data_IF_050220639379
#
_entry.id   IF_050220639379
#
_cell.length_a   1.000
_cell.length_b   1.000
_cell.length_c   1.000
_cell.angle_alpha   90.00
_cell.angle_beta   90.00
_cell.angle_gamma   90.00
#
_symmetry.space_group_name_H-M   'P 1'
#
loop_
_entity.id
_entity.type
_entity.pdbx_description
1 polymer ?
#
# COMPACT_ATOMS: atom_id res chain seq x y z
N UNK A 1 42.51 1.12 -5.01
CA UNK A 1 41.32 0.37 -5.16
C UNK A 1 40.43 1.51 -5.83
N UNK A 2 40.26 1.18 -6.50
CA UNK A 2 38.70 2.54 -6.92
C UNK A 2 37.37 1.94 -6.35
N UNK A 3 36.59 2.67 -5.37
CA UNK A 3 35.43 2.63 -5.22
C UNK A 3 34.41 3.00 -5.81
N UNK A 4 33.46 2.07 -6.38
CA UNK A 4 32.71 2.44 -7.21
C UNK A 4 31.31 3.07 -6.63
N UNK A 5 30.81 4.17 -7.18
CA UNK A 5 29.66 4.86 -6.48
C UNK A 5 28.37 3.91 -6.47
N UNK A 6 28.07 3.62 -5.44
CA UNK A 6 26.91 2.94 -5.76
C UNK A 6 25.51 3.78 -6.13
N UNK A 7 24.91 2.71 -6.75
CA UNK A 7 23.51 4.30 -7.78
C UNK A 7 23.11 4.01 -6.34
N UNK A 8 22.07 5.37 -5.77
CA UNK A 8 21.11 5.44 -5.35
C UNK A 8 19.78 4.51 -5.72
N UNK A 9 19.39 3.73 -5.52
CA UNK A 9 17.85 2.45 -6.16
C UNK A 9 17.17 3.52 -5.49
N UNK A 10 16.07 4.35 -6.16
CA UNK A 10 15.14 4.86 -6.03
C UNK A 10 14.66 5.47 -4.88
N UNK A 11 14.69 6.78 -4.44
CA UNK A 11 14.00 7.56 -3.24
C UNK A 11 12.42 6.85 -3.06
N UNK A 12 12.31 5.87 -1.97
CA UNK A 12 11.66 6.23 -0.91
C UNK A 12 10.26 7.03 -0.97
N UNK A 13 9.46 7.39 -2.39
CA UNK A 13 7.82 8.19 -2.34
C UNK A 13 7.29 7.60 -1.64
N UNK A 14 6.91 8.39 -0.55
CA UNK A 14 5.70 8.26 0.52
C UNK A 14 4.92 9.28 -0.46
N UNK A 15 4.11 8.76 -1.07
CA UNK A 15 2.88 9.50 -1.68
C UNK A 15 1.39 9.46 -1.34
N UNK A 16 1.23 10.75 -0.74
CA UNK A 16 0.08 10.80 0.20
C UNK A 16 -1.15 10.95 -1.03
N UNK A 17 -2.29 10.22 -1.30
CA UNK A 17 -3.17 10.29 -2.04
C UNK A 17 -4.61 10.37 -1.21
N UNK A 18 -4.71 11.81 -1.16
CA UNK A 18 -6.17 11.94 -0.81
C UNK A 18 -7.14 11.36 -1.66
N UNK A 19 -8.21 10.47 -1.78
CA UNK A 19 -9.02 10.04 -3.25
C UNK A 19 -10.49 10.76 -2.55
N UNK A 20 -10.65 11.57 -3.53
CA UNK A 20 -12.11 11.97 -3.32
C UNK A 20 -12.98 10.70 -3.55
N UNK A 21 -14.50 10.64 -3.04
CA UNK A 21 -15.17 9.52 -2.98
C UNK A 21 -15.71 9.83 -4.23
N UNK A 22 -16.08 10.29 -4.52
CA UNK A 22 -16.91 10.77 -6.50
C UNK A 22 -16.19 10.86 -7.80
N UNK A 23 -16.49 10.15 -8.07
CA UNK A 23 -16.06 10.30 -9.86
C UNK A 23 -17.21 9.82 -10.41
N UNK A 24 -18.57 10.72 -10.26
CA UNK A 24 -18.78 10.75 -11.74
C UNK A 24 -18.36 11.77 -12.52
N UNK A 25 -17.84 11.21 -13.51
CA UNK A 25 -18.66 10.71 -14.97
C UNK A 25 -17.33 10.23 -15.64
N UNK A 26 -17.22 8.89 -16.26
CA UNK A 26 -16.58 8.20 -17.14
C UNK A 26 -15.69 7.24 -16.71
N UNK A 27 -17.01 6.12 -16.06
CA UNK A 27 -16.28 4.66 -15.91
C UNK A 27 -14.95 4.11 -15.71
N UNK A 28 -13.93 4.80 -14.92
CA UNK A 28 -12.40 4.54 -14.33
C UNK A 28 -13.26 4.73 -12.92
N UNK A 29 -12.70 3.26 -11.78
CA UNK A 29 -13.94 2.58 -10.88
C UNK A 29 -12.42 2.80 -9.65
N UNK A 30 -12.69 3.98 -8.99
CA UNK A 30 -11.44 4.02 -7.87
C UNK A 30 -10.16 2.59 -7.80
N UNK A 31 -10.83 1.86 -7.54
CA UNK A 31 -9.79 0.36 -7.72
C UNK A 31 -8.98 0.20 -9.17
N UNK A 32 -9.25 0.93 -10.08
CA UNK A 32 -8.14 0.97 -11.04
C UNK A 32 -7.26 2.10 -10.83
N UNK A 33 -7.54 3.02 -10.28
CA UNK A 33 -6.33 3.99 -10.00
C UNK A 33 -5.24 3.62 -8.73
N UNK A 34 -6.22 2.34 -7.77
CA UNK A 34 -5.50 1.78 -6.74
C UNK A 34 -4.56 0.99 -7.35
N UNK A 35 -5.02 0.16 -8.33
CA UNK A 35 -4.22 -1.02 -9.40
C UNK A 35 -2.99 0.02 -9.77
N UNK A 36 -3.54 0.82 -10.68
CA UNK A 36 -2.42 1.52 -11.38
C UNK A 36 -1.44 2.46 -10.40
N UNK A 37 -1.70 2.96 -9.01
CA UNK A 37 -0.49 2.87 -8.10
C UNK A 37 0.37 1.70 -7.56
N UNK A 38 -0.43 0.27 -7.49
CA UNK A 38 0.56 -0.38 -7.17
C UNK A 38 1.21 -0.99 -7.97
N UNK A 39 1.09 -0.94 -9.74
CA UNK A 39 1.96 -0.89 -10.64
C UNK A 39 2.60 -0.11 -10.79
N UNK A 40 2.77 1.12 -10.74
CA UNK A 40 3.79 2.31 -10.83
C UNK A 40 4.56 2.44 -9.96
N UNK A 41 4.48 1.65 -8.47
CA UNK A 41 5.55 1.87 -7.71
C UNK A 41 6.10 0.32 -8.15
N UNK A 42 5.26 -0.27 -8.31
CA UNK A 42 6.42 -1.85 -8.53
C UNK A 42 6.20 -2.46 -7.22
N UNK A 43 5.10 -2.90 -6.25
CA UNK A 43 5.14 -3.29 -5.38
C UNK A 43 5.61 -2.10 -3.86
N UNK A 44 6.53 -1.27 -4.31
CA UNK A 44 7.32 -0.10 -3.74
C UNK A 44 5.95 0.85 -3.07
N UNK A 45 5.25 0.18 -2.68
CA UNK A 45 3.81 1.11 -1.55
C UNK A 45 3.32 0.77 -0.92
N UNK A 46 2.72 1.44 0.08
CA UNK A 46 1.75 1.06 1.33
C UNK A 46 0.75 1.92 1.41
N UNK A 47 -0.27 1.17 1.92
CA UNK A 47 -1.27 2.44 2.33
C UNK A 47 -1.67 2.63 4.17
N UNK A 48 -1.14 4.11 4.64
CA UNK A 48 -1.51 4.39 5.75
C UNK A 48 -3.00 4.46 6.24
N UNK A 49 -3.35 3.56 6.57
CA UNK A 49 -4.98 3.61 7.35
C UNK A 49 -5.61 4.93 8.33
N UNK A 50 -5.68 5.82 8.55
CA UNK A 50 -6.22 6.52 9.51
C UNK A 50 -7.01 6.31 11.29
N UNK A 51 -7.59 4.86 10.76
CA UNK A 51 -8.18 4.36 11.74
C UNK A 51 -7.67 2.67 11.97
N UNK A 52 -7.72 2.32 13.00
CA UNK A 52 -7.60 1.05 12.94
C UNK A 52 -7.62 -0.13 12.41
N UNK A 53 -6.93 -0.73 11.66
CA UNK A 53 -7.41 -1.91 11.29
C UNK A 53 -7.80 -2.78 11.75
N UNK A 54 -9.12 -3.58 11.92
CA UNK A 54 -10.03 -4.23 13.26
C UNK A 54 -10.44 -5.37 11.55
N UNK A 55 -10.42 -6.12 11.08
CA UNK A 55 -10.93 -6.96 10.51
C UNK A 55 -12.05 -7.00 9.86
N UNK A 56 -12.71 -7.96 11.41
CA UNK A 56 -14.08 -7.80 11.21
C UNK A 56 -15.00 -6.77 11.47
N UNK A 57 -14.85 -5.35 11.33
CA UNK A 57 -14.86 -4.75 11.50
C UNK A 57 -15.09 -3.38 10.50
N UNK A 58 -13.82 -3.47 9.03
CA UNK A 58 -13.55 -3.13 8.25
C UNK A 58 -14.50 -3.10 6.91
N UNK A 59 -14.88 -1.74 7.10
CA UNK A 59 -15.81 -1.27 5.44
C UNK A 59 -15.20 -2.37 4.29
N UNK A 60 -16.10 -2.33 3.26
CA UNK A 60 -16.07 -3.41 2.04
C UNK A 60 -14.38 -2.58 1.47
N UNK A 61 -14.91 -1.51 1.27
CA UNK A 61 -13.80 -0.81 0.32
C UNK A 61 -12.06 -0.88 0.92
N UNK A 62 -12.11 -0.97 2.03
CA UNK A 62 -10.92 -1.04 2.91
C UNK A 62 -10.50 -2.98 2.81
N UNK A 63 -11.04 -3.65 2.70
CA UNK A 63 -11.01 -4.91 2.47
C UNK A 63 -10.60 -5.57 1.19
N UNK A 64 -10.88 -4.30 -0.50
CA UNK A 64 -10.30 -4.49 -1.14
C UNK A 64 -9.13 -3.63 -1.57
N UNK A 65 -8.94 -2.23 -0.80
CA UNK A 65 -7.64 -2.23 -1.20
C UNK A 65 -6.61 -2.79 -0.38
N UNK A 66 -6.60 -2.99 1.14
CA UNK A 66 -5.72 -4.09 1.52
C UNK A 66 -5.49 -5.18 0.99
N UNK A 67 -6.50 -5.88 -0.23
CA UNK A 67 -5.92 -7.33 -1.12
C UNK A 67 -5.13 -6.71 -2.25
N UNK A 68 -4.91 -5.19 -1.83
CA UNK A 68 -4.05 -4.42 -3.62
C UNK A 68 -2.40 -4.16 -3.08
N UNK A 69 -2.56 -3.03 -1.95
CA UNK A 69 -1.84 -2.92 -1.43
C UNK A 69 -1.48 -2.73 0.14
N UNK A 70 -0.09 -3.53 0.60
CA UNK A 70 -0.22 -3.59 2.00
C UNK A 70 -0.46 -2.69 2.68
N UNK A 71 -1.54 -2.51 3.57
CA UNK A 71 -1.76 -2.02 4.69
C UNK A 71 -1.41 -1.73 5.96
N UNK A 72 -1.04 -0.56 7.01
CA UNK A 72 -1.05 -0.31 8.08
C UNK A 72 -1.70 1.29 9.00
N UNK A 73 -1.72 0.56 10.14
CA UNK A 73 -2.34 1.34 11.00
C UNK A 73 -1.49 2.93 10.42
N UNK A 74 -2.28 3.90 11.06
CA UNK A 74 -1.24 5.76 10.92
C UNK A 74 -1.19 5.95 12.90
N UNK A 75 -0.21 4.73 12.45
CA UNK A 75 0.48 4.99 14.15
C UNK A 75 1.21 5.12 14.16
N UNK A 76 2.37 5.07 15.51
CA UNK A 76 3.98 5.70 15.22
C UNK A 76 4.14 3.97 14.50
N UNK A 77 4.07 3.17 15.68
CA UNK A 77 4.51 1.38 15.29
C UNK A 77 3.83 1.37 14.00
N UNK A 78 2.88 1.73 13.15
CA UNK A 78 2.34 1.29 12.07
C UNK A 78 3.22 1.54 10.91
N UNK A 79 3.50 3.26 11.18
CA UNK A 79 4.68 4.09 10.28
C UNK A 79 5.72 2.84 10.31
N UNK A 80 6.79 2.73 11.53
CA UNK A 80 7.81 2.02 11.95
C UNK A 80 7.53 0.61 10.87
N UNK A 81 6.56 -0.31 11.09
CA UNK A 81 6.00 -1.65 10.33
C UNK A 81 6.29 -1.33 8.75
N UNK A 82 5.66 -0.20 8.44
CA UNK A 82 5.29 0.19 6.93
C UNK A 82 7.14 0.59 6.64
N UNK A 83 7.64 1.46 7.29
CA UNK A 83 8.95 1.86 6.46
C UNK A 83 10.55 0.19 6.54
N UNK A 84 9.88 -0.79 7.38
CA UNK A 84 10.31 -1.66 7.59
C UNK A 84 10.06 -2.79 6.39
N UNK A 85 8.76 -2.79 6.19
CA UNK A 85 8.27 -2.95 4.51
C UNK A 85 9.02 -2.80 3.97
N UNK A 86 9.46 -1.64 3.36
CA UNK A 86 9.55 -1.22 2.51
C UNK A 86 10.85 -0.77 1.94
N UNK A 87 11.95 -1.14 3.09
CA UNK A 87 12.78 -1.01 3.26
C UNK A 87 13.21 -2.71 2.83
N UNK A 88 12.76 -3.12 3.10
CA UNK A 88 13.18 -5.40 3.19
C UNK A 88 12.47 -5.81 1.92
N UNK A 89 11.39 -5.08 1.57
CA UNK A 89 10.60 -5.43 0.39
C UNK A 89 9.51 -6.41 0.68
N UNK A 90 9.19 -6.18 2.12
CA UNK A 90 7.98 -7.06 2.69
C UNK A 90 8.61 -8.59 2.88
N UNK A 91 9.88 -9.19 2.60
CA UNK A 91 10.45 -10.12 2.49
C UNK A 91 10.14 -10.78 4.57
N UNK A 92 9.90 -12.05 4.33
CA UNK A 92 9.03 -12.45 5.38
C UNK A 92 8.22 -12.00 6.23
N UNK A 93 7.24 -10.85 5.30
CA UNK A 93 6.31 -10.40 5.94
C UNK A 93 5.04 -11.00 5.89
N UNK A 94 4.34 -10.99 6.79
CA UNK A 94 2.90 -11.93 6.67
C UNK A 94 1.59 -10.28 6.04
N UNK A 95 1.04 -10.10 5.58
CA UNK A 95 0.38 -8.17 5.43
C UNK A 95 -1.06 -8.66 4.93
N UNK A 96 -1.21 -7.40 5.29
CA UNK A 96 -3.13 -7.63 4.80
C UNK A 96 -3.04 -8.00 3.02
N UNK A 97 -2.35 -7.71 2.49
CA UNK A 97 -2.40 -8.26 1.42
C UNK A 97 -2.41 -10.12 1.10
N UNK A 98 -1.85 -10.55 2.06
CA UNK A 98 -1.05 -11.94 2.03
C UNK A 98 -3.02 -12.32 3.37
N UNK A 99 -3.63 -11.66 4.00
CA UNK A 99 -5.31 -11.73 4.97
C UNK A 99 -5.81 -11.60 3.84
N UNK A 100 -5.94 -11.10 3.24
CA UNK A 100 -7.60 -11.07 2.34
C UNK A 100 -7.29 -11.03 0.66
N UNK A 101 -6.01 -11.99 0.78
CA UNK A 101 -5.76 -12.70 -0.64
C UNK A 101 -7.08 -14.05 -1.27
N UNK A 102 -7.34 -13.29 -2.30
CA UNK A 102 -8.53 -14.26 -2.45
C UNK A 102 -10.38 -14.33 -2.27
N UNK A 103 -10.22 -12.51 -1.83
CA UNK A 103 -11.32 -11.79 -1.39
C UNK A 103 -11.49 -11.78 -3.68
N UNK A 104 -12.26 -11.88 -4.13
CA UNK A 104 -12.17 -13.11 -5.59
C UNK A 104 -13.08 -11.33 -6.09
N UNK A 105 -12.61 -10.78 -7.11
CA UNK A 105 -13.18 -9.38 -7.94
C UNK A 105 -12.41 -9.73 -9.24
#
# INVERSE_FOLDING_TARGET
>A
MVRKPIKSTSPTKVVFYRIPYILQEGKTTGIYYIRELANHFKNNVVWLNPELIRPEWAPWTRKIISSIIPMFDLTIEGIEQAMDYLRTGGRHMFTTVHFFKGLAY
#
